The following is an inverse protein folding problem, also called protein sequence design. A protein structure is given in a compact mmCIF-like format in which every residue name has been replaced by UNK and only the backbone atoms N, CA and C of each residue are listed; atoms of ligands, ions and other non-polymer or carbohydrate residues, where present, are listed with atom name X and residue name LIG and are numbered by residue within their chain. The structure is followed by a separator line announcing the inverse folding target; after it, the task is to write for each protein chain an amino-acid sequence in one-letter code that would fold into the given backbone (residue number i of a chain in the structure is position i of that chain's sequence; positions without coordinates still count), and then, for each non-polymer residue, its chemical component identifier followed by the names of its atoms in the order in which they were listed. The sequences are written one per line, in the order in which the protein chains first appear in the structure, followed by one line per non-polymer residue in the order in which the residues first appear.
data_IF_192469965615
#
_entry.id   IF_192469965615
#
_cell.length_a   1.000
_cell.length_b   1.000
_cell.length_c   1.000
_cell.angle_alpha   90.00
_cell.angle_beta   90.00
_cell.angle_gamma   90.00
#
_symmetry.space_group_name_H-M   'P 1'
#
loop_
_entity.id
_entity.type
_entity.pdbx_description
1 polymer ?
#
# COMPACT_ATOMS: atom_id res chain seq x y z
N UNK A 1 -2.99 -6.81 33.12
CA UNK A 1 -4.37 -6.05 33.15
C UNK A 1 -3.76 -5.00 31.99
N UNK A 2 -2.33 -4.95 31.79
CA UNK A 2 -2.17 -3.75 30.57
C UNK A 2 -1.91 -3.94 29.40
N UNK A 3 -2.19 -5.39 28.72
CA UNK A 3 -2.24 -5.81 27.50
C UNK A 3 -2.91 -5.49 26.70
N UNK A 4 -4.42 -5.25 27.68
CA UNK A 4 -6.02 -5.13 26.77
C UNK A 4 -6.44 -3.92 26.03
N UNK A 5 -5.36 -2.68 27.36
CA UNK A 5 -6.05 -1.19 27.06
C UNK A 5 -5.14 -1.14 25.89
N UNK A 6 -3.96 -1.40 24.89
CA UNK A 6 -3.28 -1.03 24.15
C UNK A 6 -4.39 -1.45 22.45
N UNK A 7 -4.58 -3.06 22.31
CA UNK A 7 -5.55 -3.15 21.19
C UNK A 7 -6.62 -2.31 20.52
N UNK A 8 -7.35 -1.74 21.65
CA UNK A 8 -8.59 -1.30 21.34
C UNK A 8 -8.53 0.71 21.12
N UNK A 9 -7.37 1.01 20.71
CA UNK A 9 -6.96 2.16 20.27
C UNK A 9 -6.37 2.44 18.19
N UNK A 10 -6.59 1.26 17.99
CA UNK A 10 -6.22 1.32 16.65
C UNK A 10 -7.45 1.54 15.64
N UNK A 11 -7.58 2.28 14.79
CA UNK A 11 -9.07 3.18 14.39
C UNK A 11 -9.11 2.68 13.08
N UNK A 12 -8.23 1.36 13.09
CA UNK A 12 -8.00 1.25 11.35
C UNK A 12 -8.57 -0.50 11.14
N UNK A 13 -9.13 -1.01 12.29
CA UNK A 13 -9.71 -2.49 11.97
C UNK A 13 -11.53 -2.37 11.62
N UNK A 14 -11.46 -1.43 10.30
CA UNK A 14 -13.21 -1.73 9.72
C UNK A 14 -13.07 -3.10 9.39
N UNK A 15 -14.64 -4.09 9.18
CA UNK A 15 -14.80 -4.51 8.56
C UNK A 15 -14.23 -4.65 7.30
N UNK A 16 -13.36 -5.72 6.93
CA UNK A 16 -12.96 -5.76 5.59
C UNK A 16 -14.14 -6.23 4.83
N UNK A 17 -14.25 -6.29 3.82
CA UNK A 17 -15.48 -6.14 2.81
C UNK A 17 -14.77 -6.81 1.63
N UNK A 18 -15.87 -8.20 0.95
CA UNK A 18 -15.10 -9.29 0.38
C UNK A 18 -14.26 -8.96 -1.07
N UNK A 19 -14.48 -7.20 -1.36
CA UNK A 19 -14.05 -7.07 -2.54
C UNK A 19 -12.34 -6.10 -1.91
N UNK A 20 -12.56 -6.22 -0.96
CA UNK A 20 -11.22 -5.26 -0.23
C UNK A 20 -10.07 -6.33 -0.08
N UNK A 21 -10.42 -7.33 0.66
CA UNK A 21 -9.77 -8.73 0.28
C UNK A 21 -9.40 -8.85 -1.38
N UNK A 22 -9.89 -9.28 -1.93
CA UNK A 22 -9.78 -9.59 -3.63
C UNK A 22 -8.55 -8.33 -3.50
N UNK A 23 -9.14 -7.00 -4.15
CA UNK A 23 -8.67 -6.20 -4.43
C UNK A 23 -6.96 -6.26 -3.77
N UNK A 24 -6.60 -6.39 -2.45
CA UNK A 24 -5.47 -6.78 -1.89
C UNK A 24 -4.50 -7.55 -2.47
N UNK A 25 -5.31 -8.74 -2.32
CA UNK A 25 -4.53 -10.12 -3.37
C UNK A 25 -4.09 -9.60 -4.66
N UNK A 26 -5.14 -9.16 -5.29
CA UNK A 26 -4.51 -8.72 -6.80
C UNK A 26 -3.40 -7.84 -7.28
N UNK A 27 -3.94 -7.11 -6.38
CA UNK A 27 -2.49 -5.90 -6.18
C UNK A 27 -0.93 -6.25 -6.10
N UNK A 28 -1.05 -6.89 -4.68
CA UNK A 28 0.29 -7.71 -4.92
C UNK A 28 0.09 -8.91 -5.76
N UNK A 29 -0.73 -9.48 -6.48
CA UNK A 29 -0.27 -10.41 -7.01
C UNK A 29 0.19 -9.69 -8.66
N UNK A 30 -0.40 -8.68 -8.59
CA UNK A 30 0.45 -7.76 -9.73
C UNK A 30 1.28 -7.03 -9.86
N UNK A 31 1.92 -7.00 -8.48
CA UNK A 31 3.21 -6.41 -8.36
C UNK A 31 4.35 -7.50 -8.08
N UNK A 32 3.99 -8.68 -8.65
CA UNK A 32 5.33 -9.84 -8.61
C UNK A 32 5.65 -9.87 -9.50
N UNK A 33 6.95 -10.35 -9.37
CA UNK A 33 7.73 -10.80 -10.70
C UNK A 33 7.40 -11.92 -11.44
N UNK A 34 6.57 -12.64 -10.69
CA UNK A 34 6.37 -14.02 -10.67
C UNK A 34 5.10 -13.73 -12.13
N UNK A 35 4.30 -13.17 -11.79
CA UNK A 35 2.99 -12.38 -12.66
C UNK A 35 3.58 -12.23 -14.12
N UNK A 36 4.48 -11.10 -13.89
CA UNK A 36 5.02 -10.62 -15.13
C UNK A 36 5.75 -11.91 -16.61
N UNK A 37 6.47 -13.01 -15.37
CA UNK A 37 6.94 -14.33 -15.96
C UNK A 37 5.60 -15.08 -16.36
N UNK A 38 4.42 -15.51 -15.58
CA UNK A 38 3.28 -15.50 -16.39
C UNK A 38 2.53 -15.30 -17.50
N UNK A 39 2.58 -13.72 -17.78
CA UNK A 39 2.19 -13.22 -19.03
C UNK A 39 2.92 -13.74 -19.84
N UNK A 40 4.25 -13.55 -19.89
CA UNK A 40 4.77 -13.38 -20.61
C UNK A 40 4.99 -15.04 -21.55
N UNK A 41 5.00 -16.06 -20.71
CA UNK A 41 4.89 -17.32 -20.91
C UNK A 41 3.62 -17.97 -21.44
N UNK A 42 2.89 -17.35 -20.98
CA UNK A 42 1.25 -17.02 -21.84
C UNK A 42 1.38 -16.90 -23.04
N UNK A 43 1.93 -15.14 -23.33
CA UNK A 43 1.96 -14.79 -25.02
C UNK A 43 2.98 -15.96 -25.66
N UNK A 44 3.95 -16.12 -24.77
CA UNK A 44 5.22 -17.19 -26.04
C UNK A 44 4.13 -18.52 -26.05
N UNK A 45 3.33 -18.86 -25.37
CA UNK A 45 3.01 -20.12 -25.29
C UNK A 45 1.77 -19.99 -26.68
N UNK A 46 0.90 -18.63 -26.55
CA UNK A 46 -0.15 -18.66 -27.37
C UNK A 46 0.32 -17.88 -29.33
N UNK A 47 1.34 -17.50 -28.86
CA UNK A 47 2.63 -17.66 -29.80
C UNK A 47 2.67 -18.68 -30.48
N UNK A 48 3.32 -19.53 -29.91
CA UNK A 48 3.73 -20.89 -30.40
C UNK A 48 2.31 -21.75 -31.02
N UNK A 49 0.95 -22.12 -30.27
CA UNK A 49 -0.23 -22.27 -30.72
C UNK A 49 -0.24 -21.90 -31.72
N UNK A 50 -0.34 -20.34 -32.27
CA UNK A 50 -0.52 -19.84 -33.44
C UNK A 50 0.23 -20.20 -34.40
N UNK A 51 1.63 -20.15 -34.39
CA UNK A 51 2.28 -20.91 -35.23
C UNK A 51 1.81 -22.15 -35.71
N UNK A 52 1.53 -23.15 -35.11
CA UNK A 52 1.49 -24.39 -34.85
C UNK A 52 0.01 -24.60 -36.03
N UNK A 53 -1.16 -23.33 -35.91
CA UNK A 53 -2.13 -23.68 -36.35
C UNK A 53 -1.99 -22.93 -37.73
N UNK A 54 -1.31 -21.75 -37.76
CA UNK A 54 -0.70 -21.17 -39.27
C UNK A 54 -0.29 -22.07 -40.59
N UNK A 55 0.02 -23.29 -39.99
CA UNK A 55 -0.03 -24.36 -40.77
C UNK A 55 -0.57 -24.96 -41.67
N UNK A 56 -1.86 -24.81 -40.82
CA UNK A 56 -2.84 -25.42 -41.30
C UNK A 56 -3.96 -24.92 -41.87
N UNK A 57 -4.50 -23.69 -41.32
CA UNK A 57 -5.35 -22.76 -41.49
C UNK A 57 -4.91 -21.62 -41.48
N UNK A 58 -4.87 -20.22 -41.84
CA UNK A 58 -5.25 -18.70 -41.31
C UNK A 58 -5.80 -18.08 -40.13
N UNK A 59 -5.96 -18.92 -39.03
CA UNK A 59 -7.03 -18.85 -38.14
C UNK A 59 -6.03 -17.77 -37.19
N UNK A 60 -6.30 -16.41 -37.12
CA UNK A 60 -5.74 -15.02 -37.06
C UNK A 60 -4.46 -14.86 -37.53
N UNK A 61 -4.79 -14.37 -38.91
CA UNK A 61 -3.76 -13.22 -38.92
C UNK A 61 -2.92 -12.29 -37.81
N UNK A 62 -1.86 -12.13 -38.48
CA UNK A 62 -0.96 -10.82 -37.95
C UNK A 62 -1.67 -9.59 -38.28
N UNK A 63 -2.09 -8.54 -36.91
CA UNK A 63 -1.55 -8.71 -35.67
C UNK A 63 -2.45 -9.27 -34.93
N UNK A 64 -2.14 -10.00 -33.89
CA UNK A 64 -2.87 -11.32 -33.20
C UNK A 64 -4.42 -10.28 -32.29
N UNK A 65 -5.23 -10.44 -33.21
CA UNK A 65 -5.98 -9.63 -32.56
C UNK A 65 -6.63 -9.93 -31.34
N UNK A 66 -7.07 -11.05 -31.03
CA UNK A 66 -7.67 -11.53 -29.92
C UNK A 66 -6.62 -11.12 -28.56
N UNK A 67 -5.85 -11.60 -29.02
CA UNK A 67 -4.60 -11.36 -27.58
C UNK A 67 -4.23 -10.05 -27.67
N UNK A 68 -4.20 -8.75 -28.55
CA UNK A 68 -4.16 -7.66 -28.40
C UNK A 68 -5.58 -7.10 -27.42
N UNK A 69 -6.51 -7.47 -27.45
CA UNK A 69 -7.92 -7.47 -27.20
C UNK A 69 -8.21 -8.02 -25.59
N UNK A 70 -7.02 -8.67 -25.35
CA UNK A 70 -7.53 -9.38 -23.84
C UNK A 70 -6.40 -9.00 -23.45
N UNK A 71 -5.53 -8.39 -23.84
CA UNK A 71 -4.18 -7.37 -23.14
C UNK A 71 -4.84 -5.92 -22.85
N UNK A 72 -5.43 -5.41 -23.63
CA UNK A 72 -6.05 -3.96 -23.60
C UNK A 72 -6.93 -4.37 -22.40
N UNK A 73 -7.84 -5.05 -22.39
CA UNK A 73 -9.39 -5.19 -21.34
C UNK A 73 -8.72 -5.10 -20.05
N UNK A 74 -6.90 -6.10 -20.13
CA UNK A 74 -6.47 -6.59 -18.87
C UNK A 74 -6.00 -5.45 -18.06
N UNK A 75 -5.37 -4.33 -18.60
CA UNK A 75 -4.49 -2.88 -18.75
C UNK A 75 -5.51 -1.92 -18.44
N UNK A 76 -6.87 -2.09 -18.87
CA UNK A 76 -7.79 -0.78 -18.63
C UNK A 76 -8.69 -1.50 -16.63
N UNK A 77 -8.74 -2.77 -16.50
CA UNK A 77 -8.90 -3.02 -15.15
C UNK A 77 -7.96 -2.64 -14.46
N UNK A 78 -7.14 -2.60 -14.74
CA UNK A 78 -5.88 -2.78 -13.43
C UNK A 78 -5.23 -1.42 -12.89
N UNK A 79 -5.69 -0.47 -14.32
CA UNK A 79 -5.65 1.20 -13.75
C UNK A 79 -6.25 1.23 -12.46
N UNK A 80 -8.04 1.00 -12.41
CA UNK A 80 -8.91 1.40 -11.03
C UNK A 80 -8.34 0.29 -10.33
N UNK A 81 -8.26 -0.68 -10.59
CA UNK A 81 -8.10 -1.40 -8.98
C UNK A 81 -6.47 -1.00 -8.37
N UNK A 82 -5.58 -0.68 -9.13
CA UNK A 82 -4.26 0.34 -8.66
C UNK A 82 -4.34 1.57 -8.26
N UNK A 83 -5.29 2.37 -8.84
CA UNK A 83 -5.92 3.45 -8.09
C UNK A 83 -6.93 3.58 -6.92
N UNK A 84 -7.60 2.19 -6.79
CA UNK A 84 -8.56 1.84 -5.64
C UNK A 84 -7.66 1.76 -4.20
N UNK A 85 -6.24 0.72 -4.80
CA UNK A 85 -5.47 0.42 -3.54
C UNK A 85 -4.49 1.72 -3.32
N UNK A 86 -4.49 2.38 -4.03
CA UNK A 86 -3.40 4.05 -3.97
C UNK A 86 -4.26 4.53 -3.14
N UNK A 87 -5.58 4.96 -3.53
CA UNK A 87 -6.77 6.11 -2.58
C UNK A 87 -6.62 5.66 -0.97
N UNK A 88 -6.69 4.03 -0.57
CA UNK A 88 -7.00 3.72 0.40
C UNK A 88 -5.40 3.44 1.17
N UNK A 89 -4.65 3.50 0.57
CA UNK A 89 -2.84 3.93 1.23
C UNK A 89 -3.12 5.18 1.78
N UNK A 90 -3.33 6.44 0.89
CA UNK A 90 -3.07 8.03 1.05
C UNK A 90 -4.37 7.57 2.33
N UNK A 91 -5.57 7.60 2.18
CA UNK A 91 -6.08 7.65 3.77
C UNK A 91 -5.66 7.35 4.84
N UNK A 92 -5.24 5.91 4.67
CA UNK A 92 -3.75 5.47 6.24
C UNK A 92 -3.08 6.67 6.69
N UNK A 93 -1.97 6.59 5.30
CA UNK A 93 -0.85 7.36 5.77
C UNK A 93 -1.54 9.30 5.98
N UNK A 94 -2.43 9.34 5.47
CA UNK A 94 -3.23 11.17 5.84
C UNK A 94 -3.39 10.92 7.58
N UNK A 95 -4.03 9.46 8.39
CA UNK A 95 -4.30 9.52 9.69
C UNK A 95 -3.33 9.19 10.38
N UNK A 96 -2.29 8.88 9.59
CA UNK A 96 -0.63 8.63 10.54
C UNK A 96 0.04 9.90 10.39
N UNK A 97 0.04 10.05 9.40
CA UNK A 97 0.49 12.41 9.45
C UNK A 97 -0.04 12.78 11.18
N UNK A 98 -1.27 12.71 10.58
CA UNK A 98 -2.15 13.69 11.81
C UNK A 98 -1.87 12.91 13.16
N UNK A 99 -1.61 11.85 13.66
CA UNK A 99 -1.24 10.87 14.31
C UNK A 99 0.03 11.49 15.37
N UNK A 100 0.93 11.30 13.83
CA UNK A 100 2.41 11.46 14.36
C UNK A 100 2.70 13.01 14.84
N UNK A 101 1.66 13.88 14.06
CA UNK A 101 2.06 15.73 14.70
C UNK A 101 1.24 15.52 15.89
N UNK A 102 0.14 15.08 16.87
CA UNK A 102 0.05 15.18 17.66
C UNK A 102 0.56 14.61 18.72
N UNK A 103 1.43 13.67 18.33
CA UNK A 103 1.93 13.18 18.89
C UNK A 103 3.57 13.63 19.76
N UNK A 104 4.20 14.57 18.21
CA UNK A 104 5.25 15.23 18.79
C UNK A 104 5.00 16.55 19.42
N UNK A 105 3.80 17.35 18.79
CA UNK A 105 3.32 18.36 19.48
C UNK A 105 3.16 17.99 21.04
N UNK A 106 2.30 16.98 21.66
CA UNK A 106 2.71 16.76 22.61
C UNK A 106 4.14 16.39 23.84
N UNK A 107 4.89 15.82 22.83
CA UNK A 107 6.48 15.43 23.28
C UNK A 107 7.37 16.75 23.53
N UNK A 108 6.61 17.96 22.29
CA UNK A 108 7.27 19.26 22.41
C UNK A 108 6.69 19.87 23.58
N UNK A 109 5.37 20.05 24.07
CA UNK A 109 5.15 20.31 25.42
C UNK A 109 5.98 19.90 26.84
N UNK A 110 6.08 18.62 27.12
CA UNK A 110 6.67 17.72 27.79
C UNK A 110 7.73 18.45 28.14
N UNK A 111 8.45 18.38 27.01
CA UNK A 111 9.99 18.66 26.77
C UNK A 111 10.25 19.86 27.58
N UNK A 112 9.22 20.74 27.13
CA UNK A 112 9.18 22.46 27.32
C UNK A 112 8.91 22.51 29.28
N UNK A 113 8.13 21.71 29.12
CA UNK A 113 7.43 21.54 31.35
C UNK A 113 9.21 20.99 31.64
N UNK A 114 9.82 19.81 31.36
CA UNK A 114 10.74 19.56 31.87
C UNK A 114 11.92 20.50 31.63
N UNK A 115 12.19 21.11 31.03
CA UNK A 115 13.12 22.31 30.93
C UNK A 115 12.99 23.62 31.48
N UNK A 116 11.83 24.09 31.71
CA UNK A 116 10.98 24.63 32.67
C UNK A 116 11.50 24.14 34.37
N UNK A 117 11.35 22.97 34.69
CA UNK A 117 11.51 22.46 35.98
C UNK A 117 12.95 22.95 36.25
N UNK A 118 13.94 22.26 34.82
CA UNK A 118 15.08 22.46 34.85
C UNK A 118 16.18 23.63 35.63
N UNK A 119 15.18 24.63 34.97
CA UNK A 119 15.68 25.96 34.93
C UNK A 119 15.51 26.52 36.39
N UNK A 120 14.47 26.15 37.11
CA UNK A 120 13.52 26.30 38.64
C UNK A 120 15.09 25.32 39.41
N UNK A 121 15.17 24.76 39.25
CA UNK A 121 15.88 23.81 39.65
C UNK A 121 17.29 24.29 39.76
N UNK A 122 17.74 24.72 38.59
CA UNK A 122 19.21 25.02 38.62
C UNK A 122 19.35 26.58 39.58
N UNK A 123 18.15 27.65 39.14
CA UNK A 123 17.84 29.10 39.96
C UNK A 123 18.03 28.77 41.38
N UNK A 124 17.70 27.53 41.84
CA UNK A 124 17.25 27.03 43.60
C UNK A 124 18.80 26.74 43.90
N UNK A 125 19.46 26.13 43.11
CA UNK A 125 20.71 25.80 43.51
C UNK A 125 21.82 27.07 43.47
N UNK A 126 21.31 27.56 42.68
CA UNK A 126 22.57 29.04 42.86
C UNK A 126 22.71 29.88 43.88
N UNK A 127 20.94 30.05 43.99
CA UNK A 127 20.69 30.99 45.37
C UNK A 127 21.03 30.21 46.47
N UNK A 128 20.98 29.23 46.67
CA UNK A 128 21.64 27.95 47.78
C UNK A 128 23.31 28.56 48.19
N UNK A 129 23.95 28.32 47.23
CA UNK A 129 25.10 28.81 46.60
C UNK A 129 25.75 30.04 47.25
N UNK A 130 25.17 31.03 47.52
CA UNK A 130 25.54 32.07 47.77
C UNK A 130 24.85 32.78 48.93
#
# INVERSE_FOLDING_TARGET
MEKEGIKNKLPFVGKWTFGQRAADRVTRFTGSWTFIIIVLLMIALWMYANVTLLLNDNWDPYPFILLNFILSCMAALQAPIILMSQNREAEKDRVRVKYDYEVNRRAEKEIREIGKKLDELNKKITKKRS
#
